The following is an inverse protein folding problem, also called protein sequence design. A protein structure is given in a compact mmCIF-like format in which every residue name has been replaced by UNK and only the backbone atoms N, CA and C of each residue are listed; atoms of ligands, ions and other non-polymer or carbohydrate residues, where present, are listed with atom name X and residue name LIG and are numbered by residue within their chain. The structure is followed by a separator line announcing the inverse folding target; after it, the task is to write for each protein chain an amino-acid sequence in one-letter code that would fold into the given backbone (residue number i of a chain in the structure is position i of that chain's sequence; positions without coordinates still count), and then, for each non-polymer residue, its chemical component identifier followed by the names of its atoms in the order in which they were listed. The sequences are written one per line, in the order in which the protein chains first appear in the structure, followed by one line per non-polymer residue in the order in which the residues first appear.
data_IF_379173719462
#
_entry.id   IF_379173719462
#
_cell.length_a   1.000
_cell.length_b   1.000
_cell.length_c   1.000
_cell.angle_alpha   90.00
_cell.angle_beta   90.00
_cell.angle_gamma   90.00
#
_symmetry.space_group_name_H-M   'P 1'
#
loop_
_entity.id
_entity.type
_entity.pdbx_description
1 polymer ?
#
# COMPACT_ATOMS: atom_id res chain seq x y z
N UNK A 1 -4.75 -12.13 11.92
CA UNK A 1 -5.76 -13.01 11.96
C UNK A 1 -5.44 -13.74 10.57
N UNK A 2 -5.45 -14.48 10.12
CA UNK A 2 -5.30 -15.57 9.27
C UNK A 2 -6.86 -15.91 8.53
N UNK A 3 -7.58 -16.09 7.66
CA UNK A 3 -8.66 -16.55 6.85
C UNK A 3 -8.08 -16.98 5.83
N UNK A 4 -8.88 -18.47 5.17
CA UNK A 4 -8.75 -19.45 4.49
C UNK A 4 -9.93 -19.35 4.03
N UNK A 5 -10.35 -19.44 2.66
CA UNK A 5 -11.53 -19.16 2.03
C UNK A 5 -11.75 -19.78 0.36
N UNK A 6 -12.53 -20.59 -0.05
CA UNK A 6 -12.52 -20.25 -1.51
C UNK A 6 -13.74 -20.17 -1.87
N UNK A 7 -13.36 -18.83 -3.27
CA UNK A 7 -14.25 -18.18 -4.24
C UNK A 7 -14.53 -19.14 -5.24
N UNK A 8 -15.63 -19.50 -6.33
CA UNK A 8 -16.23 -19.65 -7.03
C UNK A 8 -15.96 -18.34 -7.85
N UNK A 9 -15.99 -19.12 -9.68
CA UNK A 9 -15.93 -17.62 -10.31
C UNK A 9 -16.52 -16.72 -10.62
N UNK A 10 -16.45 -15.68 -10.59
CA UNK A 10 -17.50 -14.50 -10.19
C UNK A 10 -18.55 -14.32 -9.73
N UNK A 11 -18.12 -14.72 -8.01
CA UNK A 11 -18.51 -14.36 -6.90
C UNK A 11 -18.42 -13.79 -5.41
N UNK A 12 -19.02 -13.77 -4.69
CA UNK A 12 -18.41 -12.73 -3.72
C UNK A 12 -18.79 -13.55 -2.74
N UNK A 13 -18.04 -13.49 -1.43
CA UNK A 13 -18.45 -13.53 0.24
C UNK A 13 -18.21 -13.14 1.35
N UNK A 14 -19.38 -12.83 2.03
CA UNK A 14 -18.56 -12.47 3.33
C UNK A 14 -17.18 -13.24 4.18
N UNK A 15 -16.12 -12.91 3.81
CA UNK A 15 -15.10 -13.90 4.86
C UNK A 15 -14.51 -13.28 6.23
N UNK A 16 -15.08 -12.69 6.60
CA UNK A 16 -14.75 -11.31 7.70
C UNK A 16 -16.00 -10.55 8.03
N UNK A 17 -16.76 -10.58 9.55
CA UNK A 17 -17.10 -9.32 10.06
C UNK A 17 -16.52 -8.85 11.06
N UNK A 18 -16.28 -7.42 11.12
CA UNK A 18 -16.33 -7.20 12.82
C UNK A 18 -17.10 -6.32 13.32
N UNK A 19 -18.06 -6.43 14.81
CA UNK A 19 -19.33 -5.55 15.02
C UNK A 19 -18.51 -4.11 14.67
N UNK A 20 -19.75 -3.54 14.10
CA UNK A 20 -19.37 -1.79 13.49
C UNK A 20 -19.84 -1.35 15.49
N UNK A 21 -18.75 -1.44 15.71
CA UNK A 21 -18.13 -0.58 17.03
C UNK A 21 -19.52 0.47 17.69
N UNK A 22 -20.89 -0.87 18.27
CA UNK A 22 -21.55 -0.62 18.76
C UNK A 22 -20.76 -0.12 20.64
N UNK A 23 -19.54 -0.62 20.70
CA UNK A 23 -19.13 -0.43 21.91
C UNK A 23 -17.64 1.14 21.51
N UNK A 24 -18.60 2.24 21.35
CA UNK A 24 -17.27 3.44 20.88
C UNK A 24 -16.68 3.56 22.06
N UNK A 25 -16.90 2.74 23.32
CA UNK A 25 -15.95 3.24 24.63
C UNK A 25 -14.98 2.45 24.46
N UNK A 26 -13.91 1.54 24.18
CA UNK A 26 -12.88 1.19 24.44
C UNK A 26 -12.00 1.28 24.09
N UNK A 27 -11.83 1.74 22.28
CA UNK A 27 -10.96 2.29 21.88
C UNK A 27 -10.94 3.62 20.56
N UNK A 28 -10.19 4.85 20.69
CA UNK A 28 -10.86 5.80 19.87
C UNK A 28 -10.62 5.37 18.15
N UNK A 29 -11.57 5.83 17.59
CA UNK A 29 -11.88 5.15 16.07
C UNK A 29 -10.61 6.05 15.16
N UNK A 30 -10.20 7.22 15.64
CA UNK A 30 -9.33 8.30 15.26
C UNK A 30 -7.79 6.97 15.28
N UNK A 31 -7.39 6.14 16.18
CA UNK A 31 -6.20 5.80 16.52
C UNK A 31 -5.78 4.25 15.49
N UNK A 32 -6.88 4.05 15.05
CA UNK A 32 -6.68 2.26 14.33
C UNK A 32 -7.41 2.57 12.39
N UNK A 33 -7.06 1.82 11.64
CA UNK A 33 -7.48 1.48 10.48
C UNK A 33 -7.66 -0.22 10.36
N UNK A 34 -8.00 -0.49 9.30
CA UNK A 34 -8.23 -1.94 9.28
C UNK A 34 -7.58 -2.23 7.81
N UNK A 35 -6.40 -3.19 7.91
CA UNK A 35 -5.34 -2.76 6.29
C UNK A 35 -6.18 -4.92 6.14
N UNK A 36 -6.84 -5.07 5.15
CA UNK A 36 -6.75 -6.20 4.39
C UNK A 36 -5.54 -6.76 3.61
N UNK A 37 -5.46 -7.85 3.37
CA UNK A 37 -4.03 -8.49 2.65
C UNK A 37 -4.55 -9.07 1.84
N UNK A 38 -4.92 -10.06 1.08
CA UNK A 38 -5.21 -11.14 0.35
C UNK A 38 -4.43 -11.70 -0.61
N UNK A 39 -4.05 -12.69 -0.26
CA UNK A 39 -2.95 -13.86 -1.18
C UNK A 39 -3.74 -14.44 -1.94
N UNK A 40 -3.18 -14.85 -2.82
CA UNK A 40 -4.42 -15.18 -4.10
C UNK A 40 -3.22 -15.90 -5.49
N UNK A 41 -3.45 -16.70 -5.83
CA UNK A 41 -2.89 -17.53 -6.70
C UNK A 41 -4.03 -17.81 -8.32
N UNK A 42 -3.13 -16.52 -9.51
CA UNK A 42 -4.17 -16.43 -10.39
C UNK A 42 -4.33 -17.68 -11.33
N UNK A 43 -4.90 -17.79 -12.23
CA UNK A 43 -5.20 -18.76 -13.49
C UNK A 43 -3.78 -18.93 -13.86
N UNK A 44 -2.97 -18.67 -14.29
CA UNK A 44 -1.87 -18.86 -14.59
C UNK A 44 -0.78 -19.67 -13.39
N UNK A 45 -1.17 -19.38 -12.27
CA UNK A 45 -0.16 -20.07 -11.09
C UNK A 45 0.62 -18.93 -10.61
N UNK A 46 0.35 -17.64 -10.80
CA UNK A 46 1.37 -16.48 -10.66
C UNK A 46 0.86 -16.40 -9.09
N UNK A 47 1.05 -15.98 -8.04
CA UNK A 47 1.00 -15.13 -7.04
C UNK A 47 1.09 -13.99 -6.76
N UNK A 48 -0.72 -13.43 -6.65
CA UNK A 48 -0.74 -11.84 -6.44
C UNK A 48 -1.52 -11.73 -4.96
N UNK A 49 -0.87 -10.50 -4.81
CA UNK A 49 -1.32 -9.49 -3.46
C UNK A 49 -2.37 -8.60 -3.92
N UNK A 50 -3.70 -8.98 -3.10
CA UNK A 50 -4.51 -7.63 -3.52
C UNK A 50 -5.18 -6.80 -1.79
N UNK A 51 -4.45 -5.77 -1.72
CA UNK A 51 -4.63 -5.04 -0.86
C UNK A 51 -5.80 -3.93 -0.62
N UNK A 52 -6.55 -3.76 0.87
CA UNK A 52 -7.74 -2.91 0.63
C UNK A 52 -6.86 -2.53 2.03
N UNK A 53 -7.68 -1.02 2.57
CA UNK A 53 -7.50 -0.43 3.51
C UNK A 53 -9.23 0.24 4.21
N UNK A 54 -9.66 0.30 5.49
CA UNK A 54 -10.93 0.95 5.80
C UNK A 54 -10.24 1.85 6.97
N UNK A 55 -11.04 3.23 6.86
CA UNK A 55 -10.52 4.05 7.87
C UNK A 55 -11.83 4.55 8.38
N UNK A 56 -12.47 4.20 9.48
CA UNK A 56 -13.18 4.48 10.68
C UNK A 56 -13.12 5.80 11.12
N UNK A 57 -12.02 6.58 10.98
CA UNK A 57 -12.35 8.22 11.17
C UNK A 57 -12.08 9.12 9.91
N UNK A 58 -12.79 10.02 9.69
CA UNK A 58 -12.29 10.83 8.55
C UNK A 58 -10.35 11.35 8.50
N UNK A 59 -9.58 11.48 7.67
CA UNK A 59 -8.22 11.77 7.64
C UNK A 59 -7.72 12.98 8.57
N UNK A 60 -8.28 13.76 8.36
CA UNK A 60 -8.14 14.75 9.31
C UNK A 60 -8.07 14.97 10.55
N UNK A 61 -8.98 13.89 11.49
CA UNK A 61 -9.59 13.59 12.41
C UNK A 61 -8.36 12.04 13.19
N UNK A 62 -7.90 11.41 11.69
CA UNK A 62 -7.07 10.30 12.58
C UNK A 62 -5.75 10.64 12.78
N UNK A 63 -5.44 10.06 14.21
CA UNK A 63 -4.04 10.67 15.25
C UNK A 63 -2.81 9.73 14.43
N UNK A 64 -3.01 9.88 13.11
CA UNK A 64 -1.97 9.87 11.95
C UNK A 64 -0.76 10.43 12.26
N UNK A 65 0.14 9.39 12.78
CA UNK A 65 2.06 10.19 13.16
C UNK A 65 2.50 10.47 11.74
N UNK A 66 3.59 11.25 11.66
CA UNK A 66 4.62 11.74 10.40
C UNK A 66 5.22 9.93 10.04
N UNK A 67 4.94 9.52 9.14
CA UNK A 67 5.79 8.87 8.78
C UNK A 67 7.17 9.33 7.71
N UNK A 68 8.29 8.81 7.83
CA UNK A 68 9.14 8.46 7.10
C UNK A 68 9.07 7.86 6.14
N UNK A 69 9.61 7.89 4.97
CA UNK A 69 9.56 6.97 3.49
C UNK A 69 11.40 6.59 3.19
N UNK A 70 11.57 5.48 3.62
CA UNK A 70 12.83 5.90 2.42
C UNK A 70 12.64 4.65 1.06
N UNK A 71 12.92 5.08 0.09
CA UNK A 71 13.24 4.10 -1.03
C UNK A 71 14.58 3.65 -1.59
N UNK A 72 14.62 3.25 -2.69
CA UNK A 72 15.68 2.92 -3.89
C UNK A 72 15.07 2.51 -4.89
N UNK A 73 16.07 3.12 -6.24
CA UNK A 73 15.51 2.49 -7.39
C UNK A 73 16.05 1.20 -8.08
N UNK A 74 15.61 -0.05 -7.77
CA UNK A 74 16.53 -1.33 -8.44
C UNK A 74 16.08 -1.60 -10.08
N UNK A 75 16.61 -2.02 -10.33
CA UNK A 75 16.61 -2.95 -12.03
C UNK A 75 16.81 -4.64 -11.97
N UNK A 76 15.63 -4.93 -12.35
CA UNK A 76 15.99 -6.69 -12.86
C UNK A 76 15.76 -6.74 -14.50
N UNK A 77 15.57 -8.14 -14.91
CA UNK A 77 15.43 -8.47 -16.29
C UNK A 77 13.92 -7.60 -16.56
N UNK A 78 13.23 -7.75 -15.53
CA UNK A 78 11.62 -6.84 -16.03
C UNK A 78 11.63 -5.29 -15.90
N UNK A 79 12.77 -4.59 -15.67
CA UNK A 79 13.25 -3.22 -15.61
C UNK A 79 13.13 -2.79 -14.76
N UNK A 80 13.02 -1.49 -14.71
CA UNK A 80 12.94 -0.51 -13.41
C UNK A 80 12.15 -0.73 -12.46
N UNK A 81 12.62 -0.67 -11.52
CA UNK A 81 11.31 -0.55 -9.61
C UNK A 81 11.74 0.68 -8.84
N UNK A 82 10.81 1.39 -8.17
CA UNK A 82 11.01 1.76 -6.97
C UNK A 82 11.10 0.68 -5.41
N UNK A 83 11.21 0.06 -5.45
CA UNK A 83 11.48 -0.41 -3.56
C UNK A 83 11.33 0.83 -2.26
N UNK A 84 9.74 0.63 -1.87
CA UNK A 84 9.64 1.82 -0.47
C UNK A 84 9.29 0.61 0.31
N UNK A 85 9.60 1.54 1.64
CA UNK A 85 9.68 1.26 3.26
C UNK A 85 9.22 2.46 3.79
N UNK A 86 8.78 2.18 4.90
CA UNK A 86 8.54 3.47 6.49
C UNK A 86 8.54 2.81 7.19
N UNK A 87 8.40 3.76 8.59
CA UNK A 87 8.70 3.78 10.24
C UNK A 87 7.51 3.55 10.49
N UNK A 88 6.42 4.09 9.91
CA UNK A 88 4.73 4.02 10.42
C UNK A 88 3.83 4.17 9.12
N UNK A 89 2.82 3.69 10.05
CA UNK A 89 1.72 3.79 8.09
C UNK A 89 1.84 4.93 7.22
N UNK A 90 1.98 4.54 6.40
CA UNK A 90 1.89 6.01 5.46
C UNK A 90 0.42 5.94 4.85
N UNK A 91 -0.39 6.78 4.29
CA UNK A 91 -1.91 6.80 3.71
C UNK A 91 -1.18 7.38 2.57
N UNK A 92 -2.27 7.13 1.30
CA UNK A 92 -1.85 7.43 -0.20
C UNK A 92 -0.50 7.70 -0.37
N UNK A 93 0.19 6.65 -0.57
CA UNK A 93 1.87 7.19 -0.80
C UNK A 93 1.67 6.91 -2.50
N UNK A 94 2.25 8.20 -3.29
CA UNK A 94 2.00 8.85 -4.59
C UNK A 94 3.52 9.12 -4.70
N UNK A 95 3.45 8.47 -6.35
CA UNK A 95 4.83 7.96 -6.84
C UNK A 95 4.38 9.06 -7.76
N UNK A 96 5.54 10.21 -8.65
CA UNK A 96 5.15 11.09 -9.21
C UNK A 96 6.86 11.25 -10.12
N UNK A 97 6.45 11.31 -11.36
CA UNK A 97 7.90 11.52 -12.21
C UNK A 97 8.03 12.48 -13.25
N UNK A 98 8.74 13.26 -13.18
CA UNK A 98 8.89 14.31 -13.71
C UNK A 98 9.46 13.91 -15.34
N UNK A 99 8.54 13.28 -16.08
CA UNK A 99 9.11 12.25 -17.29
C UNK A 99 8.20 11.64 -18.34
N UNK A 100 8.40 11.09 -19.30
CA UNK A 100 7.68 9.65 -19.73
C UNK A 100 7.49 8.49 -19.27
N UNK A 101 6.31 8.29 -18.57
CA UNK A 101 6.30 6.85 -17.75
C UNK A 101 5.34 6.96 -17.24
N UNK A 102 4.75 5.53 -16.38
CA UNK A 102 4.19 5.37 -15.52
C UNK A 102 4.38 4.15 -14.34
N UNK A 103 4.14 4.37 -13.24
CA UNK A 103 4.35 3.21 -12.15
C UNK A 103 2.73 2.37 -12.54
N UNK A 104 3.23 1.35 -11.82
CA UNK A 104 1.46 0.09 -11.87
C UNK A 104 0.80 0.13 -11.09
N UNK A 105 1.45 1.03 -9.62
CA UNK A 105 0.75 1.16 -8.78
C UNK A 105 0.98 2.60 -7.77
N UNK A 106 0.07 3.41 -7.74
CA UNK A 106 0.32 4.54 -6.64
C UNK A 106 -0.97 4.96 -6.30
N UNK A 107 -1.12 5.74 -4.64
CA UNK A 107 -2.21 6.24 -4.24
C UNK A 107 -2.29 4.77 -3.06
N UNK A 108 -1.63 4.12 -2.89
CA UNK A 108 -2.14 2.63 -2.06
C UNK A 108 -1.41 3.45 -0.14
N UNK A 109 -2.22 2.42 0.51
CA UNK A 109 -1.87 2.27 1.78
C UNK A 109 0.07 1.81 2.24
N UNK A 110 1.01 2.19 2.45
CA UNK A 110 2.17 1.93 3.08
C UNK A 110 2.11 1.40 4.77
N UNK A 111 2.32 -0.19 4.83
CA UNK A 111 3.00 -0.22 6.30
C UNK A 111 3.84 -0.74 6.28
N UNK A 112 4.69 -0.54 7.43
CA UNK A 112 6.13 -0.75 7.78
C UNK A 112 6.78 -2.30 7.21
N UNK A 113 7.89 -2.35 7.22
CA UNK A 113 8.40 -4.28 6.56
C UNK A 113 8.50 -4.83 7.47
N UNK A 114 9.07 -3.91 8.66
CA UNK A 114 8.95 -4.70 10.23
C UNK A 114 7.91 -5.43 10.71
N UNK A 115 5.71 -4.85 9.92
CA UNK A 115 5.22 -5.55 10.43
C UNK A 115 4.40 -6.75 9.13
N UNK A 116 4.48 -6.39 7.68
CA UNK A 116 4.65 -7.08 7.18
C UNK A 116 5.24 -8.10 6.47
N UNK A 117 6.67 -8.05 6.82
CA UNK A 117 7.69 -9.11 6.26
C UNK A 117 8.50 -7.96 5.10
N UNK A 118 7.78 -7.24 4.03
CA UNK A 118 8.36 -7.15 2.84
C UNK A 118 7.97 -5.38 2.83
N UNK A 119 8.91 -4.95 1.83
CA UNK A 119 9.34 -3.85 0.87
C UNK A 119 8.24 -3.56 -0.42
N UNK A 120 7.48 -2.24 -0.66
CA UNK A 120 6.90 -2.64 -1.65
C UNK A 120 7.56 -2.03 -2.59
N UNK A 121 7.05 -3.03 -3.04
CA UNK A 121 8.10 -3.21 -4.90
C UNK A 121 6.95 -2.08 -5.96
N UNK A 122 6.89 -1.27 -6.64
CA UNK A 122 6.07 -0.94 -7.50
C UNK A 122 7.04 -0.61 -8.68
N UNK A 123 6.84 -0.99 -9.70
CA UNK A 123 7.31 -0.83 -11.05
C UNK A 123 7.19 0.56 -11.93
N UNK A 124 8.32 0.71 -12.25
CA UNK A 124 7.97 1.68 -13.56
C UNK A 124 8.26 1.08 -14.74
N UNK A 125 7.15 1.76 -15.75
CA UNK A 125 6.78 1.64 -17.30
C UNK A 125 6.99 2.56 -17.94
N UNK A 126 8.47 2.55 -18.25
CA UNK A 126 9.04 3.78 -19.51
C UNK A 126 10.20 3.52 -19.63
N UNK A 127 10.78 4.63 -20.62
CA UNK A 127 12.35 4.32 -21.40
C UNK A 127 13.19 5.34 -20.30
N UNK A 128 13.11 5.80 -19.48
CA UNK A 128 14.00 6.40 -18.76
C UNK A 128 14.68 5.76 -18.03
N UNK A 129 16.41 6.20 -17.87
CA UNK A 129 17.32 5.44 -17.07
C UNK A 129 17.17 5.83 -15.37
N UNK A 130 17.69 4.58 -14.67
CA UNK A 130 17.81 4.09 -13.33
C UNK A 130 17.86 5.99 -13.21
N UNK A 131 19.36 6.91 -13.36
CA UNK A 131 19.81 7.94 -12.76
C UNK A 131 18.62 8.67 -13.00
N UNK A 132 17.88 9.01 -14.17
CA UNK A 132 16.88 9.83 -14.59
C UNK A 132 15.96 9.81 -13.43
N UNK A 133 15.25 8.32 -13.73
CA UNK A 133 14.11 8.29 -12.45
C UNK A 133 14.40 8.76 -11.13
N UNK A 134 15.55 8.44 -10.45
CA UNK A 134 16.30 8.71 -9.26
C UNK A 134 16.12 10.44 -9.08
N UNK A 135 16.37 10.84 -10.30
CA UNK A 135 16.87 12.43 -9.80
C UNK A 135 15.57 13.45 -10.44
N UNK A 136 14.41 12.48 -10.84
CA UNK A 136 13.25 13.32 -11.48
C UNK A 136 12.02 12.76 -10.18
N UNK A 137 12.11 11.48 -9.95
CA UNK A 137 11.08 10.95 -8.77
C UNK A 137 10.80 11.88 -7.35
N UNK A 138 9.25 12.01 -7.26
CA UNK A 138 8.99 12.53 -6.06
C UNK A 138 7.89 11.54 -5.99
N UNK A 139 7.89 11.11 -4.22
CA UNK A 139 7.54 10.20 -3.10
C UNK A 139 6.91 11.69 -1.98
N UNK A 140 5.30 11.10 -2.11
CA UNK A 140 4.96 11.72 -1.28
C UNK A 140 3.86 11.05 -0.16
N UNK A 141 3.31 11.64 1.05
CA UNK A 141 2.32 10.89 1.40
C UNK A 141 0.75 12.06 1.91
N UNK A 142 0.03 11.16 2.94
CA UNK A 142 -0.73 12.30 3.27
C UNK A 142 -0.59 13.34 4.37
N UNK A 143 0.44 12.72 5.20
CA UNK A 143 0.68 13.50 6.55
C UNK A 143 1.98 14.38 5.65
N UNK A 144 2.42 14.62 4.81
CA UNK A 144 2.95 15.76 3.87
C UNK A 144 2.39 16.91 3.64
N UNK A 145 0.89 16.92 3.50
CA UNK A 145 -0.13 17.77 3.34
C UNK A 145 -0.13 18.84 4.64
N UNK A 146 -0.61 18.51 5.97
CA UNK A 146 -0.98 19.22 6.76
C UNK A 146 -0.52 18.05 8.39
#
# INVERSE_FOLDING_TARGET
MDIETTLTADSSAIVWTAPATQDASAVDAREYFYHVRLQCTDQSGEECVIENSHYPALFKQAKLEQANLTWQITEDNKGLWVDIDTDKPALFVHLEFDGEGRFDASSFTLLPSAITEQTKRVRYEGDATAEELAQNLRIYHLRETY
#
